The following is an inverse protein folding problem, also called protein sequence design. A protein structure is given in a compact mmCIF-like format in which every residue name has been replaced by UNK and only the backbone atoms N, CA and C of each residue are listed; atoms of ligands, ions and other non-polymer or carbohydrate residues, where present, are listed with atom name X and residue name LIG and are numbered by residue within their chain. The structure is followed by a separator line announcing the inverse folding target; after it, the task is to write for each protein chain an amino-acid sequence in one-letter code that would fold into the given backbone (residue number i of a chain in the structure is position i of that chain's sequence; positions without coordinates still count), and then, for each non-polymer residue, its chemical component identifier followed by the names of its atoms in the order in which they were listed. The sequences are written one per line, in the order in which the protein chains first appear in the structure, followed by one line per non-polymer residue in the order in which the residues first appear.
data_IF_733068078311
#
_entry.id   IF_733068078311
#
_cell.length_a   1.000
_cell.length_b   1.000
_cell.length_c   1.000
_cell.angle_alpha   90.00
_cell.angle_beta   90.00
_cell.angle_gamma   90.00
#
_symmetry.space_group_name_H-M   'P 1'
#
loop_
_entity.id
_entity.type
_entity.pdbx_description
1 polymer ?
#
# COMPACT_ATOMS: atom_id res chain seq x y z
N UNK A 1 9.81 -12.00 17.22
CA UNK A 1 10.27 -10.98 16.22
C UNK A 1 9.97 -9.17 16.53
N UNK A 2 10.47 -8.34 15.97
CA UNK A 2 9.43 -7.09 16.01
C UNK A 2 9.69 -6.44 14.67
N UNK A 3 8.46 -6.00 13.83
CA UNK A 3 8.66 -5.45 12.99
C UNK A 3 9.81 -4.74 12.52
N UNK A 4 10.49 -4.26 10.94
CA UNK A 4 11.55 -3.58 10.63
C UNK A 4 10.74 -1.92 10.64
N UNK A 5 9.45 -2.15 9.55
CA UNK A 5 9.05 -0.96 9.27
C UNK A 5 7.60 -1.44 8.47
N UNK A 6 6.70 -0.59 8.24
CA UNK A 6 5.38 -0.45 7.91
C UNK A 6 5.14 0.18 7.25
N UNK A 7 4.40 -0.10 5.44
CA UNK A 7 4.12 0.64 4.49
C UNK A 7 2.85 0.75 4.35
N UNK A 8 2.21 2.34 4.19
CA UNK A 8 1.02 2.40 3.55
C UNK A 8 1.55 2.01 1.93
N UNK A 9 0.59 2.14 0.81
CA UNK A 9 0.59 2.18 -0.66
C UNK A 9 0.15 2.17 -1.61
N UNK A 10 -0.44 2.89 -2.12
CA UNK A 10 -1.89 3.31 -3.16
C UNK A 10 -1.65 3.88 -4.19
N UNK A 11 -2.45 3.20 -5.35
CA UNK A 11 -2.50 3.60 -6.59
C UNK A 11 -4.18 4.38 -6.85
N UNK A 12 -4.21 5.87 -6.20
CA UNK A 12 -5.36 6.56 -6.16
C UNK A 12 -5.92 6.82 -7.37
N UNK A 13 -7.80 6.94 -7.15
CA UNK A 13 -8.24 7.13 -8.48
C UNK A 13 -8.55 8.70 -8.33
N UNK A 14 -8.45 9.24 -7.70
CA UNK A 14 -8.94 10.95 -7.75
C UNK A 14 -7.63 11.72 -8.01
N UNK A 15 -7.82 13.16 -8.36
CA UNK A 15 -6.77 14.00 -8.24
C UNK A 15 -7.20 14.65 -6.77
N UNK A 16 -5.95 15.42 -6.13
CA UNK A 16 -5.28 15.85 -4.94
C UNK A 16 -5.24 16.96 -5.57
N UNK A 17 -5.43 17.82 -6.24
CA UNK A 17 -5.40 19.42 -6.54
C UNK A 17 -6.67 19.94 -6.74
N UNK A 18 -7.95 19.32 -5.82
CA UNK A 18 -9.05 20.23 -5.79
C UNK A 18 -8.79 19.75 -3.74
N UNK A 19 -9.28 21.08 -3.65
CA UNK A 19 -9.13 22.04 -1.83
C UNK A 19 -9.93 20.59 -1.16
N UNK A 20 -11.23 20.35 -1.42
CA UNK A 20 -11.69 19.45 -0.52
C UNK A 20 -10.88 18.09 -0.31
N UNK A 21 -10.70 17.48 -1.22
CA UNK A 21 -10.11 16.32 -1.48
C UNK A 21 -8.85 16.11 -0.59
N UNK A 22 -7.68 17.43 -1.32
CA UNK A 22 -6.60 17.65 -0.48
C UNK A 22 -6.59 17.62 1.09
N UNK A 23 -7.79 18.62 1.54
CA UNK A 23 -7.82 19.00 2.97
C UNK A 23 -7.97 17.85 3.33
N UNK A 24 -8.83 16.79 3.42
CA UNK A 24 -9.18 15.82 3.90
C UNK A 24 -8.19 14.99 4.23
N UNK A 25 -7.17 14.51 2.94
CA UNK A 25 -6.28 13.41 2.83
C UNK A 25 -5.30 13.95 4.56
N UNK A 26 -4.95 15.46 3.88
CA UNK A 26 -4.09 16.17 5.23
C UNK A 26 -4.73 15.85 6.75
N UNK A 27 -6.00 16.06 6.78
CA UNK A 27 -7.13 16.10 8.11
C UNK A 27 -7.03 14.75 8.45
N UNK A 28 -6.50 13.86 7.78
CA UNK A 28 -6.08 12.18 8.07
C UNK A 28 -5.22 12.19 9.12
N UNK A 29 -3.83 12.36 8.71
CA UNK A 29 -2.97 12.70 9.15
C UNK A 29 -3.05 13.65 10.65
N UNK A 30 -3.82 14.54 10.53
CA UNK A 30 -3.62 15.84 11.73
C UNK A 30 -4.49 14.89 13.09
N UNK A 31 -5.71 14.38 12.24
CA UNK A 31 -6.45 13.80 13.02
C UNK A 31 -5.79 13.10 14.63
N UNK A 32 -5.24 12.58 14.46
CA UNK A 32 -4.16 11.91 15.07
C UNK A 32 -2.72 12.60 15.60
N UNK A 33 -2.63 13.12 16.68
CA UNK A 33 -1.38 13.44 16.97
C UNK A 33 0.19 12.70 16.84
N UNK A 34 -0.48 11.08 17.00
CA UNK A 34 0.75 10.35 16.13
C UNK A 34 1.20 10.30 14.87
N UNK A 35 0.14 10.69 14.40
CA UNK A 35 0.58 10.54 13.01
C UNK A 35 0.38 12.33 11.89
N UNK A 36 0.48 13.15 12.81
CA UNK A 36 0.66 14.58 12.28
C UNK A 36 2.12 14.81 11.73
N UNK A 37 2.25 15.16 10.34
CA UNK A 37 3.21 15.45 9.85
C UNK A 37 4.11 16.72 10.97
N UNK A 38 5.55 16.41 10.48
CA UNK A 38 6.13 17.58 11.56
C UNK A 38 7.07 18.38 9.97
N UNK A 39 6.70 17.94 9.40
CA UNK A 39 8.00 18.54 8.00
C UNK A 39 6.98 18.21 6.49
N UNK A 40 6.77 19.06 5.66
CA UNK A 40 6.59 19.17 3.97
C UNK A 40 7.49 19.77 3.50
N UNK A 41 6.97 19.23 1.76
CA UNK A 41 8.03 19.35 0.89
C UNK A 41 7.18 19.26 -0.74
N UNK A 42 7.62 19.93 -1.62
CA UNK A 42 7.25 19.94 -2.88
C UNK A 42 8.30 18.87 -3.41
N UNK A 43 9.01 17.95 -3.07
CA UNK A 43 10.56 17.17 -3.88
C UNK A 43 11.00 16.43 -2.53
N UNK A 44 11.70 15.49 -2.45
CA UNK A 44 12.27 14.41 -1.57
C UNK A 44 13.38 15.21 -0.86
N UNK A 45 13.94 16.26 -1.07
CA UNK A 45 15.30 17.14 -0.81
C UNK A 45 14.67 18.01 0.17
N UNK A 46 13.23 18.99 0.04
CA UNK A 46 12.84 19.96 0.45
C UNK A 46 12.30 19.15 1.64
N UNK A 47 12.51 20.20 3.11
CA UNK A 47 11.71 19.28 4.31
C UNK A 47 11.96 21.44 4.93
N UNK A 48 10.53 21.90 4.75
CA UNK A 48 10.70 22.56 5.84
C UNK A 48 9.15 22.22 6.86
N UNK A 49 8.97 23.32 7.69
CA UNK A 49 7.96 22.54 8.99
C UNK A 49 6.94 22.76 8.09
N UNK A 50 5.94 21.84 8.83
CA UNK A 50 4.35 21.42 8.29
C UNK A 50 3.62 22.05 8.61
N UNK A 51 3.29 23.18 7.39
CA UNK A 51 2.05 24.12 6.92
C UNK A 51 0.65 23.89 6.30
N UNK A 52 -0.40 23.27 7.01
CA UNK A 52 -1.35 23.00 6.03
C UNK A 52 -2.09 24.10 5.10
N UNK A 53 -1.72 25.09 5.44
CA UNK A 53 -2.62 26.22 4.50
C UNK A 53 -1.60 26.94 3.61
N UNK A 54 0.18 26.58 4.15
CA UNK A 54 0.93 26.52 2.83
C UNK A 54 0.79 25.55 1.66
N UNK A 55 0.57 24.20 2.26
CA UNK A 55 0.39 23.29 1.06
C UNK A 55 -0.96 23.32 0.26
N UNK A 56 -1.90 23.75 1.03
CA UNK A 56 -3.39 24.23 -0.02
C UNK A 56 -3.14 25.45 -0.86
N UNK A 57 -2.35 26.84 -0.52
CA UNK A 57 -2.12 27.85 -1.24
C UNK A 57 -1.07 27.34 -2.66
N UNK A 58 -0.14 26.77 -2.21
CA UNK A 58 0.60 26.20 -3.40
C UNK A 58 0.62 25.13 -4.22
N UNK A 59 -0.42 24.33 -4.04
CA UNK A 59 -0.77 23.17 -4.47
C UNK A 59 -2.18 23.64 -5.32
N UNK A 60 -3.29 24.23 -4.34
CA UNK A 60 -4.84 24.79 -5.20
C UNK A 60 -4.78 26.28 -5.84
N UNK A 61 -4.33 27.06 -5.41
CA UNK A 61 -3.96 28.49 -5.78
C UNK A 61 -2.88 28.68 -7.00
N UNK A 62 -1.40 28.17 -6.13
CA UNK A 62 -0.85 28.51 -7.55
C UNK A 62 -0.37 27.90 -8.29
N UNK A 63 -0.99 26.26 -7.71
CA UNK A 63 -0.48 25.12 -9.06
C UNK A 63 0.86 24.48 -9.45
N UNK A 64 1.93 24.82 -8.29
CA UNK A 64 3.53 24.73 -8.36
C UNK A 64 4.12 23.51 -7.39
N UNK A 65 2.95 22.90 -7.53
CA UNK A 65 3.58 21.13 -6.64
C UNK A 65 2.68 20.27 -7.30
N UNK A 66 3.47 19.86 -8.00
CA UNK A 66 3.23 18.27 -8.38
C UNK A 66 3.14 17.11 -7.87
N UNK A 67 3.64 17.10 -6.89
CA UNK A 67 3.81 16.22 -5.88
C UNK A 67 4.62 16.97 -4.08
N UNK A 68 3.38 16.23 -3.14
CA UNK A 68 3.49 16.63 -1.79
C UNK A 68 4.33 15.20 -1.14
N UNK A 69 4.97 15.75 -0.62
CA UNK A 69 6.42 15.35 0.66
C UNK A 69 5.83 15.53 1.95
N UNK A 70 5.22 14.22 3.23
CA UNK A 70 5.00 14.58 4.12
C UNK A 70 6.21 13.69 5.01
N UNK A 71 6.44 14.59 5.92
CA UNK A 71 7.62 13.91 7.01
C UNK A 71 7.10 13.91 8.10
N UNK A 72 7.84 12.76 9.51
CA UNK A 72 7.05 13.32 10.70
C UNK A 72 8.98 12.24 10.94
N UNK A 73 9.44 13.20 12.12
CA UNK A 73 10.30 13.13 13.02
C UNK A 73 10.38 12.49 14.11
N UNK A 74 9.26 12.35 14.99
CA UNK A 74 8.61 12.07 16.11
C UNK A 74 8.65 10.69 16.27
N UNK A 75 8.26 10.07 17.45
CA UNK A 75 8.47 8.31 17.79
C UNK A 75 7.90 7.31 17.25
N UNK A 76 6.78 7.88 15.95
CA UNK A 76 6.16 7.00 14.92
C UNK A 76 6.78 8.06 13.91
N UNK A 77 7.79 7.59 13.37
CA UNK A 77 8.70 8.12 12.10
C UNK A 77 8.07 7.82 11.27
N UNK A 78 8.16 8.77 9.94
CA UNK A 78 7.85 8.52 8.70
C UNK A 78 7.85 9.35 7.57
N UNK A 79 8.01 9.10 6.24
CA UNK A 79 8.45 9.83 5.20
C UNK A 79 7.37 8.96 4.04
N UNK A 80 6.49 9.83 3.38
CA UNK A 80 5.97 9.29 2.31
C UNK A 80 5.29 10.80 1.53
N UNK A 81 4.55 10.10 0.61
CA UNK A 81 4.46 11.13 -1.01
C UNK A 81 3.37 11.06 -1.68
N UNK A 82 3.00 11.88 -2.46
CA UNK A 82 1.93 11.38 -3.23
C UNK A 82 1.57 12.93 -3.93
N UNK A 83 1.23 11.97 -5.61
CA UNK A 83 1.09 12.89 -6.42
C UNK A 83 0.09 13.42 -6.27
N UNK A 84 0.09 15.14 -6.67
CA UNK A 84 -1.35 15.65 -6.44
C UNK A 84 -2.39 15.65 -7.89
N UNK A 85 -2.07 15.67 -8.97
CA UNK A 85 -2.36 15.41 -10.67
C UNK A 85 -2.98 13.68 -10.55
N UNK A 86 -3.69 13.39 -10.68
CA UNK A 86 -4.23 11.81 -10.99
C UNK A 86 -3.53 11.72 -12.69
N UNK A 87 -3.17 10.93 -12.36
CA UNK A 87 -2.93 9.39 -14.09
C UNK A 87 -3.19 8.36 -13.48
N UNK A 88 -2.60 7.03 -14.37
CA UNK A 88 -2.84 6.05 -14.44
C UNK A 88 -1.07 5.36 -13.83
N UNK A 89 -0.54 6.34 -13.27
CA UNK A 89 0.94 5.96 -13.04
C UNK A 89 0.64 6.95 -11.22
N UNK A 90 -0.09 7.37 -10.73
CA UNK A 90 -0.05 8.04 -9.89
C UNK A 90 -0.19 7.27 -8.73
N UNK A 91 0.65 7.81 -7.80
CA UNK A 91 1.09 6.56 -6.76
C UNK A 91 1.23 7.59 -5.16
N UNK A 92 0.84 7.14 -4.31
CA UNK A 92 0.61 7.45 -2.87
C UNK A 92 1.74 6.20 -2.09
N UNK A 93 2.61 6.95 -1.11
CA UNK A 93 3.28 5.89 -0.49
C UNK A 93 3.85 6.37 1.07
N UNK A 94 3.57 5.65 1.66
CA UNK A 94 3.67 5.76 3.25
C UNK A 94 5.02 5.06 4.10
N UNK A 95 6.13 5.37 4.22
CA UNK A 95 7.01 4.24 5.17
C UNK A 95 7.26 4.45 6.60
N UNK A 96 6.83 3.70 7.21
CA UNK A 96 7.09 4.36 8.55
C UNK A 96 8.17 3.60 9.22
N UNK A 97 9.19 4.98 9.47
CA UNK A 97 10.60 3.96 9.89
C UNK A 97 10.45 3.47 11.14
N UNK A 98 11.36 2.33 11.22
CA UNK A 98 11.15 1.51 12.79
C UNK A 98 9.61 1.11 13.52
N UNK A 99 10.08 -0.30 14.10
CA UNK A 99 8.57 -0.63 14.00
C UNK A 99 7.64 0.30 14.99
N UNK A 100 6.81 0.59 14.53
CA UNK A 100 5.51 0.94 15.56
C UNK A 100 5.15 0.32 16.71
N UNK A 101 4.66 0.86 17.67
CA UNK A 101 4.63 0.20 18.88
C UNK A 101 3.32 -0.11 18.46
N UNK A 102 3.24 -1.65 18.87
CA UNK A 102 1.99 -2.73 18.87
C UNK A 102 0.17 -2.07 19.17
N UNK A 103 0.42 -1.29 20.11
CA UNK A 103 -0.43 -0.18 20.87
C UNK A 103 -1.23 0.44 19.74
N UNK A 104 -0.57 0.70 19.14
CA UNK A 104 -0.52 1.69 17.92
C UNK A 104 -0.71 1.19 16.09
N UNK A 105 -1.20 -0.39 16.36
CA UNK A 105 -1.27 -1.19 15.03
C UNK A 105 -2.86 -0.70 14.58
N UNK A 106 -3.36 -0.74 15.65
CA UNK A 106 -5.58 -0.04 14.99
C UNK A 106 -5.01 0.69 14.87
N UNK A 107 -4.65 2.13 14.92
CA UNK A 107 -4.73 3.41 14.54
C UNK A 107 -3.76 3.43 12.94
N UNK A 108 -2.75 2.48 13.15
CA UNK A 108 -1.70 2.53 11.38
C UNK A 108 -3.09 1.96 10.76
N UNK A 109 -4.11 0.88 10.67
CA UNK A 109 -4.79 0.19 10.04
C UNK A 109 -6.20 1.40 9.85
N UNK A 110 -6.88 2.23 10.59
CA UNK A 110 -7.22 3.06 10.46
C UNK A 110 -7.14 4.07 9.57
N UNK A 111 -5.33 4.66 9.92
CA UNK A 111 -4.93 5.26 9.32
C UNK A 111 -5.28 5.30 7.83
N UNK A 112 -4.96 4.21 7.61
CA UNK A 112 -4.55 3.38 5.88
C UNK A 112 -6.38 3.42 5.36
N UNK A 113 -7.47 2.87 5.89
CA UNK A 113 -8.72 2.84 5.40
C UNK A 113 -9.32 4.57 5.39
N UNK A 114 -8.87 5.20 6.28
CA UNK A 114 -9.25 6.70 6.20
C UNK A 114 -8.51 7.32 4.73
N UNK A 115 -7.62 6.85 4.42
CA UNK A 115 -7.18 7.63 3.26
C UNK A 115 -7.15 6.78 1.85
N UNK A 116 -7.65 5.23 2.20
CA UNK A 116 -8.26 4.51 1.00
C UNK A 116 -9.40 5.13 0.87
N UNK A 117 -10.32 5.14 1.76
CA UNK A 117 -11.66 6.04 1.82
C UNK A 117 -11.53 7.45 0.74
N UNK A 118 -10.24 8.36 0.51
CA UNK A 118 -10.49 9.50 0.64
C UNK A 118 -9.20 9.27 -1.09
N UNK A 119 -8.38 8.22 -1.11
CA UNK A 119 -8.23 7.81 -2.54
C UNK A 119 -8.28 7.31 -3.62
N UNK A 120 -9.50 6.99 -2.81
CA UNK A 120 -10.34 5.36 -3.51
C UNK A 120 -9.70 4.30 -4.51
N UNK A 121 -8.57 3.93 -3.86
CA UNK A 121 -7.19 3.38 -4.98
C UNK A 121 -7.64 2.07 -6.08
N UNK A 122 -7.37 1.92 -7.04
CA UNK A 122 -7.46 0.86 -7.92
C UNK A 122 -6.51 -0.32 -7.39
N UNK A 123 -6.11 -0.26 -6.46
CA UNK A 123 -5.06 -0.77 -5.79
C UNK A 123 -4.27 -0.39 -4.78
N UNK A 124 -4.70 -0.27 -2.93
CA UNK A 124 -3.88 -0.02 -2.11
C UNK A 124 -3.58 -1.28 -0.80
N UNK A 125 -2.27 -1.40 -1.02
CA UNK A 125 -1.43 -2.43 0.20
C UNK A 125 -1.08 -1.70 0.95
N UNK A 126 -1.52 -2.27 2.46
CA UNK A 126 -0.87 -1.85 3.58
C UNK A 126 -0.02 -3.09 4.32
N UNK A 127 0.91 -3.08 4.70
CA UNK A 127 1.56 -3.97 5.27
C UNK A 127 2.70 -4.04 6.49
N UNK A 128 2.85 -4.64 7.32
CA UNK A 128 3.75 -4.95 8.28
C UNK A 128 5.19 -5.67 7.72
N UNK A 129 6.09 -5.00 7.74
CA UNK A 129 7.39 -5.59 7.41
C UNK A 129 8.39 -6.60 8.82
N UNK A 130 8.68 -8.24 7.94
CA UNK A 130 9.62 -8.28 9.25
C UNK A 130 10.82 -8.53 8.69
N UNK A 131 12.24 -8.44 9.92
CA UNK A 131 13.12 -9.60 9.57
C UNK A 131 13.32 -10.11 8.23
N UNK A 132 14.11 -9.88 7.50
CA UNK A 132 13.46 -10.93 6.25
C UNK A 132 15.37 -11.38 6.37
N UNK A 133 15.68 -12.82 5.89
CA UNK A 133 17.01 -13.57 5.45
C UNK A 133 17.40 -13.10 4.31
N UNK A 134 19.00 -12.35 4.28
CA UNK A 134 19.53 -12.21 3.22
C UNK A 134 20.97 -12.79 2.90
N UNK A 135 21.22 -13.55 2.41
CA UNK A 135 20.04 -14.62 0.96
C UNK A 135 19.37 -15.73 1.91
N UNK A 136 18.23 -16.12 1.25
CA UNK A 136 17.62 -16.64 2.24
C UNK A 136 17.93 -18.60 1.95
N UNK A 137 18.33 -19.54 2.91
CA UNK A 137 18.79 -20.88 3.40
C UNK A 137 17.89 -21.52 3.41
N UNK A 138 16.01 -21.09 3.36
CA UNK A 138 15.19 -22.01 3.86
C UNK A 138 14.16 -21.91 2.69
N UNK A 139 13.26 -22.49 2.35
CA UNK A 139 12.36 -22.04 1.70
C UNK A 139 11.42 -21.41 2.18
N UNK A 140 10.98 -21.92 3.90
CA UNK A 140 10.28 -20.59 4.09
C UNK A 140 10.59 -19.35 4.31
N UNK A 141 12.27 -18.98 4.41
CA UNK A 141 12.53 -17.61 4.02
C UNK A 141 12.53 -16.90 2.54
N UNK A 142 12.30 -17.97 1.85
CA UNK A 142 12.34 -17.64 0.32
C UNK A 142 10.79 -17.10 0.22
N UNK A 143 9.67 -17.92 0.46
CA UNK A 143 8.42 -17.53 0.61
C UNK A 143 8.04 -16.31 1.56
N UNK A 144 8.88 -16.50 2.36
CA UNK A 144 8.45 -14.64 3.31
C UNK A 144 9.42 -13.84 2.31
N UNK A 145 10.28 -13.11 1.55
CA UNK A 145 10.93 -13.19 0.39
C UNK A 145 10.09 -12.42 -0.22
N UNK A 146 8.95 -13.86 -0.94
CA UNK A 146 7.79 -13.38 -1.87
C UNK A 146 7.01 -12.44 -1.39
N UNK A 147 6.07 -12.91 -0.50
CA UNK A 147 5.02 -11.93 0.50
C UNK A 147 5.43 -10.90 0.56
N UNK A 148 6.60 -10.53 0.71
CA UNK A 148 7.26 -9.04 1.77
C UNK A 148 7.44 -8.37 0.04
N UNK A 149 7.92 -8.63 -0.38
CA UNK A 149 8.20 -8.03 -2.21
C UNK A 149 7.29 -7.65 -2.75
N UNK A 150 5.90 -8.91 -2.49
CA UNK A 150 4.62 -8.54 -3.73
C UNK A 150 4.03 -7.73 -2.89
N UNK A 151 3.90 -7.26 -1.27
CA UNK A 151 3.06 -6.11 -0.72
C UNK A 151 3.99 -4.93 -1.15
N UNK A 152 4.63 -4.62 -2.12
CA UNK A 152 5.44 -3.30 -2.43
C UNK A 152 4.94 -3.60 -3.82
N UNK A 153 3.80 -2.73 -4.45
CA UNK A 153 3.67 -2.68 -5.50
C UNK A 153 4.28 -1.48 -6.24
N UNK A 154 5.25 -1.09 -6.00
CA UNK A 154 6.07 0.58 -6.60
C UNK A 154 6.06 -0.07 -8.05
N UNK A 155 5.84 1.62 -8.78
CA UNK A 155 5.51 1.95 -10.08
C UNK A 155 6.62 0.79 -11.20
N UNK A 156 7.70 0.84 -10.95
CA UNK A 156 8.48 -0.39 -11.70
C UNK A 156 7.98 -1.45 -11.80
N UNK A 157 7.48 -1.98 -10.66
CA UNK A 157 7.09 -3.61 -10.56
C UNK A 157 5.48 -3.95 -10.95
N UNK A 158 4.71 -2.68 -10.28
CA UNK A 158 3.46 -3.44 -10.63
C UNK A 158 2.61 -3.04 -11.60
N UNK A 159 2.95 -1.83 -12.54
CA UNK A 159 2.94 -1.29 -13.86
C UNK A 159 3.30 -2.04 -15.30
N UNK A 160 4.39 -2.92 -15.18
CA UNK A 160 4.32 -3.81 -16.54
C UNK A 160 3.90 -5.16 -16.11
N UNK A 161 3.72 -5.78 -14.32
CA UNK A 161 3.07 -6.83 -14.38
C UNK A 161 1.96 -6.83 -13.52
N UNK A 162 1.34 -6.15 -13.19
CA UNK A 162 0.14 -5.86 -12.39
C UNK A 162 -0.06 -6.50 -10.51
N UNK A 163 -0.90 -6.61 -10.37
CA UNK A 163 -1.13 -7.14 -8.82
C UNK A 163 -0.03 -8.06 -8.38
N UNK A 164 1.25 -7.50 -7.52
CA UNK A 164 2.02 -8.36 -7.14
C UNK A 164 1.70 -10.06 -6.39
N UNK A 165 0.62 -9.26 -5.33
CA UNK A 165 0.14 -10.21 -4.43
C UNK A 165 -0.79 -9.47 -3.41
N UNK A 166 -1.42 -10.01 -2.52
CA UNK A 166 -1.64 -9.11 -1.21
C UNK A 166 -0.80 -9.25 -0.22
N UNK A 167 -1.09 -7.23 0.47
CA UNK A 167 -0.35 -7.52 1.77
C UNK A 167 -1.58 -7.78 3.04
N UNK A 168 -1.20 -7.52 4.43
CA UNK A 168 -2.03 -8.03 5.27
C UNK A 168 -3.22 -7.02 5.29
N UNK A 169 -3.40 -6.33 4.49
CA UNK A 169 -4.36 -5.71 4.49
C UNK A 169 -4.48 -5.28 3.03
N UNK A 170 -5.54 -5.10 1.96
CA UNK A 170 -5.78 -5.21 0.71
C UNK A 170 -6.57 -4.37 -0.17
N UNK A 171 -6.49 -3.18 -0.09
CA UNK A 171 -7.74 -2.73 -1.59
C UNK A 171 -7.68 -2.83 -2.80
N UNK A 172 -8.90 -3.44 -3.00
CA UNK A 172 -9.20 -3.14 -4.33
C UNK A 172 -10.61 -2.57 -5.50
N UNK A 173 -10.44 -1.83 -6.33
CA UNK A 173 -11.41 -1.45 -7.05
C UNK A 173 -11.53 -1.18 -8.57
N UNK A 174 -12.35 -0.98 -9.32
CA UNK A 174 -12.44 -0.96 -10.95
C UNK A 174 -12.08 -1.69 -11.52
N UNK A 175 -11.29 -1.95 -12.60
CA UNK A 175 -10.77 -2.64 -13.22
C UNK A 175 -10.20 -3.33 -12.97
N UNK A 176 -8.98 -3.34 -11.96
CA UNK A 176 -8.62 -4.49 -11.20
C UNK A 176 -9.41 -5.29 -10.37
N UNK A 177 -9.99 -4.64 -10.13
CA UNK A 177 -11.33 -5.49 -9.11
C UNK A 177 -12.26 -6.24 -10.13
N UNK A 178 -12.17 -6.21 -11.13
CA UNK A 178 -13.13 -6.43 -12.18
C UNK A 178 -12.83 -7.48 -13.23
N UNK A 179 -11.35 -7.75 -12.93
CA UNK A 179 -10.35 -8.72 -13.25
C UNK A 179 -10.69 -9.88 -12.48
N UNK A 180 -11.10 -9.99 -11.63
CA UNK A 180 -11.56 -11.19 -10.59
C UNK A 180 -13.31 -11.30 -10.39
N UNK A 181 -13.28 -12.29 -10.30
CA UNK A 181 -14.40 -13.29 -10.28
C UNK A 181 -15.36 -12.99 -8.61
N UNK A 182 -16.44 -12.24 -8.66
CA UNK A 182 -16.49 -11.20 -7.31
C UNK A 182 -17.20 -12.52 -6.38
N UNK A 183 -18.02 -13.83 -6.44
CA UNK A 183 -17.56 -14.73 -5.67
C UNK A 183 -16.55 -14.99 -5.54
N UNK A 184 -16.03 -15.87 -6.34
CA UNK A 184 -14.02 -15.80 -5.91
C UNK A 184 -13.63 -14.82 -4.82
N UNK A 185 -13.46 -13.54 -5.23
CA UNK A 185 -12.65 -12.55 -3.98
C UNK A 185 -13.75 -12.49 -2.46
N UNK A 186 -15.24 -12.51 -2.77
CA UNK A 186 -16.13 -12.30 -1.26
C UNK A 186 -15.40 -14.09 -0.18
N UNK A 187 -15.04 -15.00 -1.14
CA UNK A 187 -14.81 -16.41 -0.87
C UNK A 187 -13.46 -16.61 -0.55
N UNK A 188 -12.62 -15.51 -0.61
CA UNK A 188 -10.65 -15.57 -0.48
C UNK A 188 -10.92 -15.78 1.05
N UNK A 189 -9.44 -16.52 1.68
CA UNK A 189 -9.28 -16.98 2.34
C UNK A 189 -8.78 -15.24 2.95
N UNK A 190 -9.24 -15.19 4.53
CA UNK A 190 -9.18 -13.59 5.02
C UNK A 190 -10.45 -12.98 5.57
N UNK A 191 -10.84 -11.95 5.55
CA UNK A 191 -11.84 -10.86 6.42
C UNK A 191 -12.16 -9.81 4.73
N UNK A 192 -13.07 -10.54 4.22
CA UNK A 192 -13.25 -9.27 3.33
C UNK A 192 -14.33 -8.44 3.26
N UNK A 193 -14.73 -6.91 2.95
CA UNK A 193 -15.64 -6.51 2.80
C UNK A 193 -15.85 -5.65 1.70
N UNK A 194 -16.80 -4.84 1.51
CA UNK A 194 -17.32 -3.98 0.38
C UNK A 194 -17.01 -2.91 1.05
N UNK A 195 -16.37 -2.19 0.20
CA UNK A 195 -16.16 -0.75 0.77
C UNK A 195 -17.47 0.52 0.25
N UNK A 196 -17.94 1.44 0.80
CA UNK A 196 -19.01 2.47 0.54
C UNK A 196 -18.87 3.27 -0.86
N UNK A 197 -17.48 3.22 -1.39
CA UNK A 197 -17.20 3.43 -2.54
C UNK A 197 -16.79 2.85 -3.84
N UNK A 198 -17.33 1.73 -3.75
CA UNK A 198 -17.55 0.53 -4.71
C UNK A 198 -16.32 -0.35 -4.83
N UNK A 199 -14.84 -0.25 -4.02
CA UNK A 199 -14.10 -1.07 -3.52
C UNK A 199 -14.19 -2.40 -2.35
N UNK A 200 -13.20 -3.52 -2.39
CA UNK A 200 -12.89 -4.56 -2.03
C UNK A 200 -11.93 -3.91 -0.74
N UNK A 201 -12.36 -4.47 0.82
CA UNK A 201 -10.97 -4.54 1.04
C UNK A 201 -11.10 -6.31 1.31
N UNK A 202 -9.52 -6.73 1.64
CA UNK A 202 -9.14 -8.19 1.97
C UNK A 202 -8.09 -8.17 3.35
N UNK A 203 -8.66 -8.47 4.05
CA UNK A 203 -7.63 -8.57 5.44
C UNK A 203 -7.12 -9.63 5.27
N UNK A 204 -6.13 -10.32 5.79
CA UNK A 204 -5.25 -11.93 5.87
C UNK A 204 -5.78 -12.28 6.98
N UNK A 205 -5.73 -11.26 8.39
CA UNK A 205 -5.59 -11.84 9.23
C UNK A 205 -7.33 -11.27 9.74
N UNK A 206 -8.13 -12.19 11.03
CA UNK A 206 -9.32 -11.36 11.92
C UNK A 206 -8.62 -10.12 12.08
N UNK A 207 -7.52 -10.20 12.87
CA UNK A 207 -6.97 -9.08 13.75
C UNK A 207 -5.61 -9.31 13.52
N UNK A 208 -5.51 -7.93 12.80
CA UNK A 208 -4.14 -7.41 12.64
C UNK A 208 -3.51 -6.82 13.82
N UNK A 209 -3.95 -7.04 15.21
CA UNK A 209 -2.78 -6.86 16.29
C UNK A 209 -2.04 -7.89 16.80
N UNK A 210 -2.73 -9.40 16.21
CA UNK A 210 -2.57 -11.02 16.02
C UNK A 210 -1.54 -10.95 15.20
N UNK A 211 -1.00 -10.16 13.97
CA UNK A 211 -0.08 -10.74 13.31
C UNK A 211 1.70 -10.90 14.21
N UNK A 212 1.59 -11.98 13.83
CA UNK A 212 3.13 -12.73 13.43
C UNK A 212 3.32 -13.00 12.43
N UNK A 213 4.93 -12.71 11.99
CA UNK A 213 5.62 -13.30 10.89
C UNK A 213 4.58 -14.55 9.98
N UNK A 214 5.24 -15.67 11.15
CA UNK A 214 4.61 -17.05 10.31
C UNK A 214 2.98 -16.90 10.26
N UNK A 215 2.19 -16.55 11.02
CA UNK A 215 0.64 -16.78 10.86
C UNK A 215 0.23 -15.63 9.74
N UNK A 216 0.96 -14.38 9.52
CA UNK A 216 0.64 -13.81 7.89
C UNK A 216 1.14 -14.63 7.14
N UNK A 217 2.24 -15.05 7.01
CA UNK A 217 2.93 -16.09 5.67
C UNK A 217 1.80 -16.90 5.84
N UNK A 218 1.44 -17.96 6.54
CA UNK A 218 0.58 -19.11 6.37
C UNK A 218 -0.45 -18.75 5.49
N UNK A 219 -1.45 -17.32 5.95
CA UNK A 219 -2.92 -16.81 5.91
C UNK A 219 -2.59 -16.24 4.33
N UNK A 220 -1.06 -15.82 4.14
CA UNK A 220 -0.94 -15.02 2.92
C UNK A 220 -0.89 -16.13 1.85
N UNK A 221 -0.03 -17.16 2.07
CA UNK A 221 0.31 -18.28 1.20
C UNK A 221 -1.45 -19.09 1.01
N UNK A 222 -2.10 -19.56 1.98
CA UNK A 222 -3.42 -19.41 1.15
C UNK A 222 -4.38 -18.76 0.86
N UNK A 223 -4.21 -17.71 0.97
CA UNK A 223 -5.28 -16.72 -0.08
C UNK A 223 -4.85 -16.68 -1.45
N UNK A 224 -3.18 -16.34 -1.20
CA UNK A 224 -2.67 -16.56 -2.73
C UNK A 224 -2.72 -17.59 -3.96
N UNK A 225 -2.74 -19.02 -3.10
CA UNK A 225 -2.81 -19.71 -3.84
C UNK A 225 -4.68 -20.19 -4.27
N UNK A 226 -5.53 -19.50 -2.96
CA UNK A 226 -7.27 -19.48 -3.76
C UNK A 226 -7.18 -18.36 -4.86
N UNK A 227 -6.44 -17.73 -5.20
CA UNK A 227 -6.65 -16.53 -5.93
C UNK A 227 -6.06 -16.66 -7.20
N UNK A 228 -5.02 -17.87 -7.05
CA UNK A 228 -4.86 -17.87 -8.23
C UNK A 228 -5.18 -18.51 -9.86
N UNK A 229 -6.51 -19.07 -9.31
CA UNK A 229 -6.99 -19.24 -11.06
C UNK A 229 -7.57 -18.56 -11.71
N UNK A 230 -8.00 -17.10 -10.89
CA UNK A 230 -8.37 -15.89 -11.66
C UNK A 230 -7.22 -15.27 -12.20
N UNK A 231 -5.88 -15.81 -12.69
CA UNK A 231 -4.75 -15.54 -13.28
C UNK A 231 -4.87 -14.16 -13.42
N UNK A 232 -4.75 -13.54 -12.22
CA UNK A 232 -4.48 -11.82 -12.13
C UNK A 232 -3.46 -11.86 -11.56
N UNK A 233 -2.69 -12.27 -10.57
CA UNK A 233 -1.71 -11.95 -9.49
C UNK A 233 -0.44 -12.42 -10.59
N UNK A 234 0.45 -11.53 -10.14
CA UNK A 234 1.68 -11.24 -11.15
C UNK A 234 2.85 -12.98 -10.58
N UNK A 235 3.50 -13.82 -11.84
CA UNK A 235 4.03 -14.31 -11.51
C UNK A 235 5.45 -14.31 -11.39
N UNK A 236 5.64 -15.38 -10.22
CA UNK A 236 6.90 -14.66 -9.12
C UNK A 236 8.35 -15.48 -10.08
N UNK A 237 9.41 -14.83 -10.31
CA UNK A 237 10.61 -15.55 -10.36
C UNK A 237 11.64 -15.09 -9.77
N UNK A 238 12.29 -16.51 -8.90
CA UNK A 238 13.04 -15.89 -7.75
C UNK A 238 15.02 -15.92 -8.41
N UNK A 239 15.54 -15.30 -7.79
CA UNK A 239 17.03 -14.67 -8.36
C UNK A 239 18.04 -15.95 -8.19
N UNK A 240 18.69 -16.47 -8.70
CA UNK A 240 19.72 -17.76 -8.81
C UNK A 240 20.68 -17.17 -7.06
N UNK A 241 20.67 -16.09 -7.24
CA UNK A 241 21.77 -15.48 -5.88
C UNK A 241 20.67 -15.24 -4.15
N UNK A 242 19.35 -15.75 -4.67
CA UNK A 242 18.70 -15.72 -3.47
C UNK A 242 18.83 -15.06 -2.56
N UNK A 243 18.61 -13.56 -3.45
CA UNK A 243 18.54 -11.91 -3.32
C UNK A 243 17.24 -11.56 -3.70
N UNK A 244 16.70 -11.82 -4.30
CA UNK A 244 15.31 -10.88 -4.65
C UNK A 244 14.44 -11.68 -5.90
N UNK A 245 13.55 -11.40 -5.99
CA UNK A 245 12.50 -11.71 -6.62
C UNK A 245 11.51 -10.57 -7.56
N UNK A 246 11.90 -11.51 -8.87
CA UNK A 246 11.26 -10.07 -10.20
C UNK A 246 9.74 -10.55 -10.48
N UNK A 247 9.21 -10.29 -11.56
CA UNK A 247 7.88 -10.78 -11.64
C UNK A 247 7.37 -10.53 -13.13
N UNK A 248 6.62 -10.90 -13.50
CA UNK A 248 6.01 -10.95 -14.57
C UNK A 248 4.36 -11.26 -14.53
N UNK A 249 3.98 -10.55 -16.01
CA UNK A 249 2.24 -10.32 -16.07
C UNK A 249 1.51 -11.62 -16.38
N UNK A 250 0.79 -12.01 -15.51
CA UNK A 250 -0.26 -13.01 -15.71
C UNK A 250 -1.51 -12.76 -16.53
N UNK A 251 -1.96 -13.59 -17.30
CA UNK A 251 -3.07 -13.48 -18.41
C UNK A 251 -3.77 -12.46 -18.05
N UNK A 252 -4.53 -12.21 -17.14
CA UNK A 252 -5.80 -11.51 -17.12
C UNK A 252 -4.72 -9.86 -17.57
N UNK A 253 -3.82 -9.98 -16.82
CA UNK A 253 -2.78 -8.44 -17.00
C UNK A 253 -2.37 -8.15 -18.59
N UNK A 254 -1.72 -8.89 -18.33
CA UNK A 254 -1.97 -8.84 -20.09
C UNK A 254 -2.81 -8.77 -21.51
N UNK A 255 -3.84 -9.02 -21.22
CA UNK A 255 -5.13 -8.89 -21.87
C UNK A 255 -5.44 -7.55 -21.70
N UNK A 256 -5.24 -6.87 -20.47
CA UNK A 256 -5.50 -5.28 -20.18
C UNK A 256 -4.10 -4.52 -20.98
N UNK A 257 -3.10 -4.97 -20.95
CA UNK A 257 -2.17 -4.62 -21.56
C UNK A 257 -2.45 -3.82 -23.00
N UNK A 258 -2.97 -5.17 -23.77
CA UNK A 258 -2.99 -5.29 -24.76
C UNK A 258 -4.24 -4.34 -25.57
N UNK A 259 -5.24 -4.05 -24.43
CA UNK A 259 -6.35 -3.21 -24.88
C UNK A 259 -6.07 -1.97 -25.18
#
# INVERSE_FOLDING_TARGET
MKPDFFFITMYPTVSFNEEEILGRLLHVFESNEKFTPTHWGNCETVKIEYNRQEILEKVISERRVSEVHLYRDKSVNYTGSFQVNWSHRSFLNFEFHKSIPKKLWSAFFELSDQIAEIAKPRIGVTQIFWPLSYPWNTERERLQMWMEISSQPIPVRFLPNGPLGLGARTYLSGHILDMFDKELLLNSPGVVSELNWGGTCIDLLHNPLESDMDLLLDSWLSAMKYLEPAQVMALPSFDEDRMGVSFSPNVAWKDYLTR
#
